data_IF_833901073035
#
_entry.id   IF_833901073035
#
_cell.length_a   1.000
_cell.length_b   1.000
_cell.length_c   1.000
_cell.angle_alpha   90.00
_cell.angle_beta   90.00
_cell.angle_gamma   90.00
#
_symmetry.space_group_name_H-M   'P 1'
#
loop_
_entity.id
_entity.type
_entity.pdbx_description
1 polymer ?
#
# COMPACT_ATOMS: atom_id res chain seq x y z
N UNK A 1 18.53 -47.94 83.55
CA UNK A 1 18.65 -46.80 84.42
C UNK A 1 18.94 -45.67 83.77
N UNK A 2 17.99 -44.62 83.58
CA UNK A 2 18.26 -43.32 83.58
C UNK A 2 19.22 -43.07 82.40
N UNK A 3 18.53 -41.89 81.17
CA UNK A 3 17.82 -40.35 81.76
C UNK A 3 18.31 -40.02 80.24
N UNK A 4 16.52 -39.00 79.81
CA UNK A 4 16.48 -38.66 79.14
C UNK A 4 17.85 -37.43 78.41
N UNK A 5 17.41 -37.59 77.26
CA UNK A 5 17.65 -36.06 76.48
C UNK A 5 17.19 -35.89 74.95
N UNK A 6 16.55 -34.44 75.40
CA UNK A 6 15.73 -34.54 74.31
C UNK A 6 16.78 -33.48 73.19
N UNK A 7 16.87 -33.88 72.27
CA UNK A 7 17.48 -32.62 71.26
C UNK A 7 16.17 -32.67 69.95
N UNK A 8 16.20 -31.16 70.19
CA UNK A 8 15.61 -30.74 69.00
C UNK A 8 15.87 -31.12 67.28
N UNK A 9 15.11 -31.27 66.49
CA UNK A 9 14.53 -31.67 65.66
C UNK A 9 15.01 -29.97 64.93
N UNK A 10 15.50 -29.15 64.63
CA UNK A 10 15.80 -28.17 63.74
C UNK A 10 15.51 -28.78 62.55
N UNK A 11 14.22 -28.80 62.22
CA UNK A 11 13.88 -28.74 60.88
C UNK A 11 14.48 -27.57 59.68
N UNK A 12 15.52 -27.55 59.36
CA UNK A 12 16.02 -26.25 58.61
C UNK A 12 14.76 -26.62 57.14
N UNK A 13 13.74 -25.92 56.76
CA UNK A 13 13.03 -25.65 55.91
C UNK A 13 13.92 -24.99 54.67
N UNK A 14 14.86 -25.74 53.94
CA UNK A 14 15.26 -24.50 52.63
C UNK A 14 14.09 -24.68 51.91
N UNK A 15 13.53 -23.23 51.65
CA UNK A 15 12.88 -22.85 51.01
C UNK A 15 13.38 -22.20 49.75
N UNK A 16 13.27 -23.76 48.69
CA UNK A 16 13.54 -23.52 46.98
C UNK A 16 12.73 -22.31 46.90
N UNK A 17 12.96 -21.25 46.17
CA UNK A 17 12.48 -20.28 45.54
C UNK A 17 12.84 -20.66 44.10
N UNK A 18 11.77 -21.24 43.01
CA UNK A 18 12.07 -21.57 41.88
C UNK A 18 11.74 -20.13 41.21
N UNK A 19 13.18 -19.66 40.67
CA UNK A 19 13.07 -18.48 40.09
C UNK A 19 12.75 -18.43 38.63
N UNK A 20 11.50 -17.99 38.95
CA UNK A 20 10.91 -17.98 37.32
C UNK A 20 11.43 -16.82 36.53
N UNK A 21 12.37 -17.35 35.66
CA UNK A 21 13.64 -16.68 34.93
C UNK A 21 11.91 -16.29 33.76
N UNK A 22 11.11 -15.25 33.85
CA UNK A 22 10.40 -14.39 32.98
C UNK A 22 11.14 -14.12 32.03
N UNK A 23 10.96 -14.55 31.08
CA UNK A 23 11.84 -14.64 29.73
C UNK A 23 10.31 -13.44 29.37
N UNK A 24 10.79 -12.34 29.79
CA UNK A 24 9.82 -10.89 28.89
C UNK A 24 10.44 -10.65 27.67
N UNK A 25 10.29 -11.53 26.59
CA UNK A 25 10.16 -11.25 25.19
C UNK A 25 9.90 -9.93 25.32
N UNK A 26 11.22 -8.87 25.28
CA UNK A 26 10.46 -7.62 24.85
C UNK A 26 10.25 -7.47 23.54
N UNK A 27 9.09 -7.49 23.38
CA UNK A 27 8.17 -7.23 21.98
C UNK A 27 8.87 -5.60 22.31
N UNK A 28 9.77 -5.07 21.22
CA UNK A 28 9.89 -4.22 20.77
C UNK A 28 8.59 -3.42 19.97
N UNK A 29 7.94 -3.32 20.51
CA UNK A 29 6.27 -1.82 20.02
C UNK A 29 7.33 -1.33 19.29
N UNK A 30 7.62 -1.56 18.17
CA UNK A 30 8.34 -0.03 17.34
C UNK A 30 7.30 0.40 17.74
N UNK A 31 6.77 2.11 18.07
CA UNK A 31 5.88 2.97 18.44
C UNK A 31 6.31 3.55 16.80
N UNK A 32 5.49 2.60 15.80
CA UNK A 32 5.20 3.66 14.73
C UNK A 32 4.31 4.87 15.04
N UNK A 33 5.62 5.59 15.31
CA UNK A 33 4.98 7.19 15.26
C UNK A 33 3.99 7.40 13.92
N UNK A 34 2.97 7.87 13.89
CA UNK A 34 1.77 7.31 12.93
C UNK A 34 2.74 8.84 12.04
N UNK A 35 3.19 8.46 11.87
CA UNK A 35 3.34 8.94 10.18
C UNK A 35 2.66 8.25 8.75
N UNK A 36 1.55 9.04 8.59
CA UNK A 36 0.29 8.80 8.29
C UNK A 36 0.90 7.81 7.14
N UNK A 37 0.24 6.61 7.27
CA UNK A 37 0.61 5.91 6.13
C UNK A 37 0.58 6.43 4.48
N UNK A 38 1.34 5.99 3.53
CA UNK A 38 1.20 6.04 1.93
C UNK A 38 -0.65 5.55 1.81
N UNK A 39 -1.29 6.51 1.43
CA UNK A 39 -2.84 6.08 0.52
C UNK A 39 -2.85 6.21 -0.77
N UNK A 40 -3.49 5.63 -1.50
CA UNK A 40 -4.07 6.26 -2.79
C UNK A 40 -5.24 6.53 -2.64
N UNK A 41 -5.57 8.19 -2.95
CA UNK A 41 -6.83 8.85 -2.10
C UNK A 41 -7.89 8.84 -3.51
N UNK A 42 -7.38 9.39 -4.93
CA UNK A 42 -7.87 9.21 -6.12
C UNK A 42 -7.33 8.64 -7.25
N UNK A 43 -7.98 8.31 -8.73
CA UNK A 43 -7.36 8.03 -9.93
C UNK A 43 -7.89 8.77 -10.79
N UNK A 44 -7.47 9.93 -11.25
CA UNK A 44 -8.28 11.05 -12.60
C UNK A 44 -7.81 10.48 -13.62
N UNK A 45 -8.22 10.28 -14.64
CA UNK A 45 -8.32 10.14 -15.88
C UNK A 45 -8.67 11.26 -16.60
N UNK A 46 -7.42 11.82 -17.91
CA UNK A 46 -8.05 12.83 -18.79
C UNK A 46 -7.06 12.50 -20.20
N UNK A 47 -7.17 13.95 -20.93
CA UNK A 47 -6.36 13.71 -21.89
C UNK A 47 -5.27 14.60 -22.18
N UNK A 48 -5.14 15.29 -21.08
CA UNK A 48 -3.93 16.49 -21.08
C UNK A 48 -3.63 16.51 -19.39
N UNK A 49 -2.53 16.50 -19.04
CA UNK A 49 -1.85 16.74 -17.39
C UNK A 49 -1.38 18.33 -17.53
N UNK A 50 -1.19 19.10 -16.25
CA UNK A 50 -0.87 20.22 -16.09
C UNK A 50 0.67 20.09 -15.39
N UNK A 51 1.11 21.39 -14.95
CA UNK A 51 2.61 20.89 -14.55
C UNK A 51 2.86 20.33 -13.25
N UNK A 52 1.53 20.47 -12.34
CA UNK A 52 1.50 19.49 -11.12
C UNK A 52 0.54 17.96 -11.83
N UNK A 53 1.97 17.35 -12.50
CA UNK A 53 1.09 15.96 -12.91
C UNK A 53 -0.69 15.82 -12.86
N UNK A 54 -1.07 16.77 -12.74
CA UNK A 54 -3.04 16.46 -12.60
C UNK A 54 -3.66 16.50 -13.91
N UNK A 55 -4.62 15.49 -14.05
CA UNK A 55 -5.73 16.12 -15.40
C UNK A 55 -5.89 16.70 -15.51
N UNK A 56 -5.83 18.00 -16.38
CA UNK A 56 -6.57 19.26 -17.19
C UNK A 56 -7.98 19.34 -16.59
N UNK A 57 -9.03 18.20 -17.11
CA UNK A 57 -9.88 17.55 -17.24
C UNK A 57 -10.41 16.50 -17.19
N UNK A 58 -10.98 16.26 -16.03
CA UNK A 58 -11.54 14.44 -15.68
C UNK A 58 -12.47 14.06 -16.85
N UNK A 59 -12.00 13.18 -17.18
CA UNK A 59 -13.21 12.69 -17.90
C UNK A 59 -12.96 10.91 -18.22
N UNK A 60 -13.73 10.37 -18.56
CA UNK A 60 -14.18 8.74 -18.35
C UNK A 60 -14.36 8.49 -20.11
N UNK A 61 -14.40 9.42 -21.25
CA UNK A 61 -14.55 8.72 -22.08
C UNK A 61 -13.57 9.29 -22.92
N UNK A 62 -13.26 8.68 -23.62
CA UNK A 62 -12.11 8.97 -24.87
C UNK A 62 -12.38 8.56 -26.19
N UNK A 63 -11.76 9.15 -27.36
CA UNK A 63 -11.62 8.84 -28.45
C UNK A 63 -10.44 7.93 -28.80
N UNK A 64 -10.69 7.36 -29.85
CA UNK A 64 -9.48 6.13 -30.30
C UNK A 64 -8.40 6.30 -30.46
N UNK A 65 -7.84 7.64 -30.68
CA UNK A 65 -6.49 8.37 -30.68
C UNK A 65 -6.04 9.03 -29.93
N UNK A 66 -6.77 8.90 -28.70
CA UNK A 66 -6.49 10.01 -27.50
C UNK A 66 -5.59 9.18 -26.81
N UNK A 67 -4.24 10.28 -26.41
CA UNK A 67 -3.64 9.73 -25.08
C UNK A 67 -4.05 10.06 -23.60
N UNK A 68 -4.68 8.87 -23.03
CA UNK A 68 -4.89 8.22 -22.10
C UNK A 68 -4.27 8.77 -20.87
N UNK A 69 -4.00 9.71 -20.04
CA UNK A 69 -3.93 10.53 -18.86
C UNK A 69 -4.43 9.87 -17.73
N UNK A 70 -3.46 9.16 -16.55
CA UNK A 70 -4.35 8.98 -15.49
C UNK A 70 -3.21 9.43 -14.05
N UNK A 71 -3.68 10.03 -13.50
CA UNK A 71 -3.46 10.86 -12.34
C UNK A 71 -3.34 10.28 -11.34
N UNK A 72 -2.91 9.53 -10.46
CA UNK A 72 -2.62 8.64 -9.03
C UNK A 72 -2.68 9.92 -7.98
N UNK A 73 -3.42 10.35 -7.10
CA UNK A 73 -3.11 10.94 -5.80
C UNK A 73 -3.02 10.21 -4.65
N UNK A 74 -2.15 10.67 -4.44
CA UNK A 74 -1.27 9.84 -3.22
C UNK A 74 -1.27 11.08 -1.67
N UNK A 75 -1.62 10.38 -0.37
CA UNK A 75 -1.45 11.02 0.54
C UNK A 75 -0.63 10.49 2.18
N UNK A 76 0.19 10.84 2.90
CA UNK A 76 1.07 10.08 3.64
C UNK A 76 2.69 10.11 3.08
N UNK A 77 3.10 9.93 4.06
CA UNK A 77 4.70 9.87 4.14
C UNK A 77 5.55 8.60 4.11
N UNK A 78 6.37 8.19 3.28
CA UNK A 78 7.31 7.20 3.05
C UNK A 78 8.94 7.16 2.32
N UNK A 79 9.47 6.34 2.85
CA UNK A 79 10.81 6.91 1.91
C UNK A 79 11.27 6.41 0.92
N UNK A 80 10.10 5.43 0.65
CA UNK A 80 9.96 4.90 -0.60
C UNK A 80 8.71 4.13 -0.67
N UNK A 81 7.78 4.33 -1.51
CA UNK A 81 6.54 3.54 -1.77
C UNK A 81 6.57 3.26 -3.80
N UNK A 82 6.02 2.06 -4.14
CA UNK A 82 6.03 1.64 -5.69
C UNK A 82 4.31 2.20 -5.84
N UNK A 83 4.26 2.71 -6.60
CA UNK A 83 3.03 2.55 -7.84
C UNK A 83 3.06 1.70 -9.12
N UNK A 84 1.91 0.87 -9.09
CA UNK A 84 1.99 0.28 -10.77
C UNK A 84 0.61 0.36 -11.10
N UNK A 85 0.46 0.54 -12.16
CA UNK A 85 -0.64 0.61 -12.83
C UNK A 85 -0.85 -0.19 -13.99
N UNK A 86 -1.57 -0.68 -14.27
CA UNK A 86 -1.94 -1.90 -15.12
C UNK A 86 -3.16 -1.51 -16.10
N UNK A 87 -3.29 -1.57 -16.92
CA UNK A 87 -4.19 -1.18 -17.84
C UNK A 87 -5.15 -2.50 -19.03
N UNK A 88 -6.29 -2.53 -18.79
CA UNK A 88 -7.16 -3.82 -19.65
C UNK A 88 -7.87 -3.54 -20.31
N UNK A 89 -8.54 -3.82 -21.09
CA UNK A 89 -9.47 -4.10 -21.78
C UNK A 89 -10.56 -4.41 -21.40
N UNK A 90 -11.86 -4.84 -21.93
CA UNK A 90 -13.01 -5.29 -21.64
C UNK A 90 -12.92 -6.34 -21.46
N UNK A 91 -12.14 -7.38 -21.77
CA UNK A 91 -11.55 -9.17 -22.39
C UNK A 91 -10.96 -9.38 -21.16
N UNK A 92 -10.30 -8.76 -20.50
CA UNK A 92 -9.53 -8.70 -19.50
C UNK A 92 -8.11 -8.67 -19.71
N UNK A 93 -7.21 -8.42 -20.72
CA UNK A 93 -6.14 -8.10 -21.33
C UNK A 93 -5.47 -7.37 -21.42
N UNK A 94 -4.23 -7.71 -20.86
CA UNK A 94 -3.40 -6.67 -20.40
C UNK A 94 -2.83 -5.71 -21.20
N UNK A 95 -3.17 -4.80 -21.64
CA UNK A 95 -2.66 -3.33 -22.50
C UNK A 95 -1.09 -3.01 -22.46
N UNK A 96 -1.11 -2.40 -21.07
CA UNK A 96 -0.23 -2.06 -20.63
C UNK A 96 0.23 -1.60 -18.67
N UNK A 97 1.78 -2.31 -18.56
CA UNK A 97 1.96 -2.30 -17.18
C UNK A 97 3.08 -1.26 -17.01
N UNK A 98 3.38 -0.21 -16.25
CA UNK A 98 3.87 0.55 -15.58
C UNK A 98 4.16 1.01 -14.25
N UNK A 99 5.32 1.02 -13.54
CA UNK A 99 5.79 1.46 -12.30
C UNK A 99 6.14 2.66 -12.12
N UNK A 100 5.81 3.29 -10.93
CA UNK A 100 7.13 4.71 -10.55
C UNK A 100 7.44 4.39 -9.04
N UNK A 101 8.55 4.74 -8.85
CA UNK A 101 8.87 4.48 -7.11
C UNK A 101 8.45 6.36 -6.63
N UNK A 102 8.00 6.42 -5.65
CA UNK A 102 7.67 7.68 -5.38
C UNK A 102 8.11 7.55 -3.89
N UNK A 103 8.61 8.52 -3.39
CA UNK A 103 8.81 9.43 -2.06
C UNK A 103 8.11 10.59 -1.61
N UNK A 104 6.82 9.93 -1.04
CA UNK A 104 6.08 11.33 -0.86
C UNK A 104 6.06 11.88 0.03
N UNK A 105 6.00 12.84 1.02
CA UNK A 105 6.00 13.76 2.01
C UNK A 105 4.75 14.82 1.95
N UNK A 106 3.66 14.02 2.17
CA UNK A 106 2.07 14.75 1.59
C UNK A 106 1.11 14.36 0.97
N UNK A 107 0.63 15.04 -0.06
CA UNK A 107 -0.24 14.90 -1.05
C UNK A 107 0.74 15.64 -2.69
N UNK A 108 0.86 14.06 -2.95
CA UNK A 108 1.71 13.78 -4.23
C UNK A 108 0.47 13.62 -5.22
N UNK A 109 0.70 13.94 -6.38
CA UNK A 109 0.22 13.49 -7.84
C UNK A 109 1.41 12.57 -8.96
N UNK A 110 1.05 11.31 -9.28
CA UNK A 110 1.82 10.16 -9.86
C UNK A 110 1.03 10.46 -11.01
N UNK A 111 1.77 10.65 -12.49
CA UNK A 111 1.25 10.27 -13.89
C UNK A 111 1.30 9.20 -14.32
N UNK A 112 0.17 8.59 -14.74
CA UNK A 112 0.39 7.31 -15.89
C UNK A 112 -0.15 7.27 -17.13
N UNK A 113 0.49 7.14 -18.42
CA UNK A 113 -0.51 7.15 -19.90
C UNK A 113 -0.66 6.02 -20.32
N UNK A 114 -1.65 5.75 -21.16
CA UNK A 114 -1.08 4.97 -22.24
C UNK A 114 -1.21 5.71 -23.75
N UNK A 115 -0.65 5.16 -25.18
CA UNK A 115 -1.28 5.80 -26.08
C UNK A 115 -1.27 4.32 -27.08
N UNK A 116 -1.62 4.37 -27.99
CA UNK A 116 -1.90 3.61 -29.41
C UNK A 116 -1.92 4.42 -30.61
N UNK A 117 -0.71 4.22 -31.58
CA UNK A 117 -0.68 5.42 -32.71
C UNK A 117 -1.83 4.87 -33.56
N UNK A 118 -2.15 3.50 -34.17
CA UNK A 118 -3.10 3.03 -34.51
C UNK A 118 -4.53 2.98 -33.97
N UNK A 119 -4.78 3.34 -32.97
CA UNK A 119 -6.12 4.05 -31.93
C UNK A 119 -6.07 2.67 -31.36
N UNK A 120 -6.93 3.03 -30.10
CA UNK A 120 -7.28 1.76 -29.22
C UNK A 120 -8.69 1.46 -29.71
N UNK A 121 -9.05 0.20 -29.83
CA UNK A 121 -10.47 -0.54 -30.21
C UNK A 121 -11.87 0.19 -29.01
N UNK A 122 -12.69 0.14 -30.17
CA UNK A 122 -13.79 1.15 -29.26
C UNK A 122 -14.49 -0.07 -28.55
N UNK A 123 -14.69 0.16 -27.27
CA UNK A 123 -14.77 -0.84 -25.64
C UNK A 123 -14.63 -0.05 -24.77
N UNK A 124 -15.18 -0.93 -23.65
CA UNK A 124 -14.49 -0.76 -21.96
C UNK A 124 -13.08 -1.07 -21.84
N UNK A 125 -12.92 0.01 -20.79
CA UNK A 125 -11.32 -0.32 -19.94
C UNK A 125 -11.30 -0.04 -18.57
N UNK A 126 -10.20 -0.36 -18.42
CA UNK A 126 -10.00 -0.26 -16.73
C UNK A 126 -8.90 -0.02 -16.35
N UNK A 127 -8.41 0.51 -15.86
CA UNK A 127 -6.87 0.85 -15.03
C UNK A 127 -7.16 0.43 -13.61
N UNK A 128 -6.20 -0.50 -13.23
CA UNK A 128 -5.96 -1.26 -11.61
C UNK A 128 -4.76 -0.39 -11.00
N UNK A 129 -4.82 0.28 -9.89
CA UNK A 129 -3.81 1.13 -9.59
C UNK A 129 -3.06 0.04 -8.16
N UNK A 130 -2.08 0.05 -7.79
CA UNK A 130 -1.38 -0.82 -6.61
C UNK A 130 -0.51 -0.11 -6.24
N UNK A 131 -0.71 -0.52 -4.67
CA UNK A 131 0.85 -0.01 -4.29
C UNK A 131 1.34 -0.57 -3.03
N UNK A 132 2.51 -0.67 -3.61
CA UNK A 132 3.30 -1.87 -2.78
C UNK A 132 2.95 -3.35 -3.08
N UNK A 133 2.42 -3.29 -4.55
CA UNK A 133 1.79 -4.41 -5.18
C UNK A 133 0.75 -4.98 -4.30
N UNK A 134 -0.18 -4.23 -3.89
CA UNK A 134 -1.23 -4.69 -3.12
C UNK A 134 -2.18 -3.35 -4.05
N UNK A 135 -3.77 -4.08 -4.77
CA UNK A 135 -4.53 -3.13 -5.80
C UNK A 135 -4.96 -2.32 -4.90
N UNK A 136 -5.29 -1.03 -4.62
CA UNK A 136 -5.61 0.05 -3.98
C UNK A 136 -7.44 0.61 -4.62
N UNK A 137 -7.02 0.68 -6.40
CA UNK A 137 -8.17 1.35 -6.57
C UNK A 137 -8.19 0.77 -7.84
N UNK A 138 -9.45 0.79 -8.83
CA UNK A 138 -9.70 0.81 -9.88
C UNK A 138 -10.91 1.86 -10.29
N UNK A 139 -10.35 1.87 -12.06
CA UNK A 139 -11.30 3.18 -12.94
C UNK A 139 -11.39 2.41 -13.70
N UNK A 140 -12.59 2.26 -13.94
CA UNK A 140 -13.36 2.19 -15.54
C UNK A 140 -13.53 3.80 -16.64
N UNK A 141 -13.38 3.34 -17.99
CA UNK A 141 -13.61 4.44 -19.21
C UNK A 141 -13.86 3.84 -20.31
N UNK A 142 -14.36 4.35 -21.51
CA UNK A 142 -14.77 4.04 -22.40
C UNK A 142 -13.79 4.63 -23.77
N UNK A 143 -13.99 3.53 -25.03
CA UNK A 143 -13.27 4.16 -25.83
C UNK A 143 -14.49 4.40 -26.64
N UNK A 144 -14.92 5.73 -27.33
CA UNK A 144 -16.21 5.67 -28.46
C UNK A 144 -15.43 5.91 -29.97
N UNK A 145 -15.39 5.49 -30.52
CA UNK A 145 -16.14 5.65 -32.33
C UNK A 145 -16.01 7.23 -32.01
N UNK A 146 -15.89 8.16 -32.92
CA UNK A 146 -16.34 9.42 -33.19
C UNK A 146 -17.25 9.37 -34.27
#
# INVERSE_FOLDING_TARGET
>A
MFRHSRWLFVTLLVLVLPILASCTKKTESETMTPGTAVAVTAVDLGRSIGSDYRVTEKIDIFAPKDVIYATVITTGASPSAVLKATWTDEHGQVIDTSERTITPSGEAATEFHIAKPDGFPAGKYKIDVYLNGNQVQSRTFEVKAG
#
